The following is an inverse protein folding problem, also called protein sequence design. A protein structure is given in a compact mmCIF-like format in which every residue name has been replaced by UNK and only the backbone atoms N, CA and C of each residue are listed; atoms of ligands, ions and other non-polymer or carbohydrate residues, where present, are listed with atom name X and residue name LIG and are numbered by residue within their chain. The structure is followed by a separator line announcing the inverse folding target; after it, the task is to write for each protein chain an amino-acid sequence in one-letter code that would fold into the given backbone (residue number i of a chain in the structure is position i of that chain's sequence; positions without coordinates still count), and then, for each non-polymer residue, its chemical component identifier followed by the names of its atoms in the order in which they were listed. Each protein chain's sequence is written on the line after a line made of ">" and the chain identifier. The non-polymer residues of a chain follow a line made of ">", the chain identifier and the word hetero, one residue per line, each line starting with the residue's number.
data_IF_901290058369
#
_entry.id   IF_901290058369
#
_cell.length_a   1.000
_cell.length_b   1.000
_cell.length_c   1.000
_cell.angle_alpha   90.00
_cell.angle_beta   90.00
_cell.angle_gamma   90.00
#
_symmetry.space_group_name_H-M   'P 1'
#
loop_
_entity.id
_entity.type
_entity.pdbx_description
1 polymer ?
#
# COMPACT_ATOMS: atom_id res chain seq x y z
N UNK A 1 81.47 -11.73 10.51
CA UNK A 1 82.25 -11.88 11.66
C UNK A 1 80.47 -12.74 12.38
N UNK A 2 80.90 -13.60 13.03
CA UNK A 2 79.66 -14.24 13.61
C UNK A 2 79.49 -14.13 15.22
N UNK A 3 78.41 -13.81 15.85
CA UNK A 3 77.62 -15.40 16.62
C UNK A 3 76.75 -15.86 16.48
N UNK A 4 76.38 -17.10 16.32
CA UNK A 4 75.08 -17.97 16.80
C UNK A 4 75.20 -18.07 17.78
N UNK A 5 73.40 -18.62 18.14
CA UNK A 5 73.43 -19.22 18.88
C UNK A 5 72.52 -19.00 19.89
N UNK A 6 71.71 -19.08 21.53
CA UNK A 6 70.60 -20.37 21.22
C UNK A 6 69.80 -20.28 22.47
N UNK A 7 68.10 -20.65 22.63
CA UNK A 7 67.84 -21.33 23.71
C UNK A 7 66.25 -20.86 23.32
N UNK A 8 65.19 -22.09 23.61
CA UNK A 8 63.62 -22.07 23.38
C UNK A 8 63.78 -22.18 25.29
N UNK A 9 62.46 -22.90 25.92
CA UNK A 9 61.17 -22.40 24.87
C UNK A 9 60.21 -21.96 26.71
N UNK A 10 58.42 -21.62 26.55
CA UNK A 10 57.72 -21.97 27.34
C UNK A 10 56.63 -21.40 27.18
N UNK A 11 55.48 -21.89 27.00
CA UNK A 11 54.20 -22.18 27.59
C UNK A 11 52.92 -20.89 26.27
N UNK A 12 52.34 -21.90 25.75
CA UNK A 12 50.68 -21.89 25.96
C UNK A 12 50.10 -20.79 26.40
N UNK A 13 49.03 -20.39 26.21
CA UNK A 13 47.04 -20.14 26.57
C UNK A 13 46.48 -19.66 25.20
N UNK A 14 45.72 -20.63 25.26
CA UNK A 14 44.64 -20.44 24.30
C UNK A 14 43.74 -19.63 23.92
N UNK A 15 43.54 -18.62 22.88
CA UNK A 15 42.42 -17.55 22.52
C UNK A 15 41.84 -18.69 21.44
N UNK A 16 40.26 -19.13 21.94
CA UNK A 16 39.25 -19.30 21.41
C UNK A 16 39.36 -18.50 20.54
N UNK A 17 38.90 -18.53 18.91
CA UNK A 17 38.68 -18.06 17.65
C UNK A 17 36.91 -18.20 17.70
N UNK A 18 36.26 -17.05 18.30
CA UNK A 18 34.80 -16.93 18.68
C UNK A 18 34.42 -16.67 16.83
N UNK A 19 34.14 -18.24 16.38
CA UNK A 19 33.55 -17.78 15.06
C UNK A 19 31.99 -17.21 15.14
N UNK A 20 31.96 -16.01 15.02
CA UNK A 20 30.70 -14.42 15.05
C UNK A 20 30.38 -15.38 13.42
N UNK A 21 29.31 -16.13 13.84
CA UNK A 21 28.55 -16.64 12.89
C UNK A 21 27.71 -15.45 12.45
N UNK A 22 28.03 -14.52 11.64
CA UNK A 22 26.83 -13.61 10.69
C UNK A 22 25.41 -14.44 10.78
N UNK A 23 24.89 -13.17 11.71
CA UNK A 23 23.18 -13.72 11.77
C UNK A 23 23.01 -12.92 10.20
N UNK A 24 22.57 -14.28 9.63
CA UNK A 24 21.80 -13.98 8.26
C UNK A 24 20.68 -12.89 8.21
N UNK A 25 21.66 -12.08 7.32
CA UNK A 25 20.37 -10.79 7.51
C UNK A 25 18.97 -11.45 6.37
N UNK A 26 17.87 -11.85 7.47
CA UNK A 26 17.01 -11.63 6.89
C UNK A 26 16.02 -10.89 6.64
N UNK A 27 16.37 -11.03 5.45
CA UNK A 27 15.36 -9.75 4.18
C UNK A 27 14.24 -9.86 4.61
N UNK A 28 14.04 -8.46 5.27
CA UNK A 28 12.62 -8.24 6.17
C UNK A 28 11.74 -8.36 4.75
N UNK A 29 10.95 -9.48 4.65
CA UNK A 29 9.94 -9.45 3.53
C UNK A 29 9.28 -8.35 3.79
N UNK A 30 9.39 -6.79 3.20
CA UNK A 30 8.52 -6.07 2.76
C UNK A 30 7.80 -6.72 2.50
N UNK A 31 6.48 -6.70 3.10
CA UNK A 31 5.03 -7.30 2.85
C UNK A 31 4.70 -5.94 2.16
N UNK A 32 4.65 -5.92 0.73
CA UNK A 32 4.80 -5.09 -0.36
C UNK A 32 3.20 -4.44 -0.01
N UNK A 33 3.23 -3.13 -0.03
CA UNK A 33 2.04 -2.35 0.88
C UNK A 33 0.84 -2.24 -0.35
N UNK A 34 0.21 -3.04 -0.32
CA UNK A 34 -0.64 -2.96 -1.38
C UNK A 34 -1.18 -1.48 -1.52
N UNK A 35 -1.16 -0.89 -2.68
CA UNK A 35 -1.68 0.90 -2.79
C UNK A 35 -2.13 0.81 -3.73
N UNK A 36 -2.68 2.09 -4.50
CA UNK A 36 -3.34 2.32 -5.24
C UNK A 36 -2.43 2.70 -6.32
N UNK A 37 -1.17 2.71 -6.34
CA UNK A 37 0.38 3.69 -7.22
C UNK A 37 -0.16 3.03 -8.87
N UNK A 38 -0.69 1.46 -8.59
CA UNK A 38 -0.16 1.54 -10.42
C UNK A 38 -1.56 1.91 -10.95
N UNK A 39 -2.91 1.68 -10.41
CA UNK A 39 -4.19 2.27 -10.57
C UNK A 39 -3.90 3.80 -10.88
N UNK A 40 -3.45 4.94 -10.11
CA UNK A 40 -3.28 5.98 -10.16
C UNK A 40 -2.79 6.04 -11.63
N UNK A 41 -1.65 5.72 -11.67
CA UNK A 41 -0.64 6.10 -12.63
C UNK A 41 -1.16 5.62 -14.13
N UNK A 42 -2.42 4.40 -14.05
CA UNK A 42 -3.08 4.16 -15.36
C UNK A 42 -4.16 4.79 -16.07
N UNK A 43 -4.94 5.90 -14.91
CA UNK A 43 -6.03 6.54 -14.67
C UNK A 43 -5.06 8.00 -15.16
N UNK A 44 -3.72 8.04 -14.37
CA UNK A 44 -2.69 9.81 -15.54
C UNK A 44 -2.50 9.32 -16.77
N UNK A 45 -2.31 8.41 -17.44
CA UNK A 45 -1.95 8.57 -18.49
C UNK A 45 -2.99 8.00 -19.52
N UNK A 46 -4.16 7.35 -18.94
CA UNK A 46 -5.16 7.78 -20.00
C UNK A 46 -5.61 8.88 -20.20
N UNK A 47 -5.92 10.28 -18.87
CA UNK A 47 -6.31 11.69 -19.25
C UNK A 47 -5.07 12.34 -20.10
N UNK A 48 -3.47 12.05 -19.52
CA UNK A 48 -2.26 12.84 -19.91
C UNK A 48 -1.31 12.02 -20.29
N UNK A 49 -1.04 11.54 -21.50
CA UNK A 49 0.18 10.46 -21.94
C UNK A 49 1.22 10.99 -21.59
N UNK A 50 1.81 12.25 -21.68
CA UNK A 50 2.87 12.93 -21.55
C UNK A 50 3.32 13.82 -20.45
N UNK A 51 2.15 13.60 -19.60
CA UNK A 51 2.79 14.32 -17.97
C UNK A 51 3.25 13.16 -17.07
N UNK A 52 4.05 13.40 -16.19
CA UNK A 52 4.77 12.68 -15.19
C UNK A 52 3.78 13.05 -13.99
N UNK A 53 3.60 12.02 -12.75
CA UNK A 53 3.86 12.37 -11.07
C UNK A 53 4.95 12.24 -10.24
N UNK A 54 5.36 12.93 -9.83
CA UNK A 54 6.40 12.88 -8.53
C UNK A 54 5.90 11.69 -7.34
N UNK A 55 7.13 11.24 -6.85
CA UNK A 55 6.85 10.43 -6.09
C UNK A 55 6.05 10.74 -4.80
N UNK A 56 6.24 11.96 -4.25
CA UNK A 56 5.50 13.13 -3.23
C UNK A 56 4.09 13.25 -3.71
N UNK A 57 3.50 13.52 -4.86
CA UNK A 57 2.45 13.74 -5.46
C UNK A 57 1.38 12.16 -5.05
N UNK A 58 2.34 11.45 -5.83
CA UNK A 58 1.74 10.12 -5.93
C UNK A 58 1.16 9.36 -4.58
N UNK A 59 2.08 9.76 -3.67
CA UNK A 59 1.78 9.50 -2.08
C UNK A 59 0.74 10.29 -1.29
N UNK A 60 0.39 11.45 -2.15
CA UNK A 60 -0.45 12.16 -1.43
C UNK A 60 -1.93 11.31 -2.75
N UNK A 61 -1.88 11.35 -3.63
CA UNK A 61 -2.80 10.91 -4.16
C UNK A 61 -3.73 9.05 -3.41
N UNK A 62 -2.46 8.63 -3.00
CA UNK A 62 -2.87 7.28 -2.65
C UNK A 62 -3.21 7.39 -1.09
N UNK A 63 -2.72 8.41 -0.40
CA UNK A 63 -3.95 8.65 0.54
C UNK A 63 -5.14 9.35 0.69
N UNK A 64 -5.75 10.23 -0.27
CA UNK A 64 -6.90 10.48 -1.16
C UNK A 64 -7.78 9.63 -1.57
N UNK A 65 -6.96 8.32 -2.02
CA UNK A 65 -8.43 7.58 -2.21
C UNK A 65 -8.60 6.60 -0.82
N UNK A 66 -7.66 6.50 0.13
CA UNK A 66 -8.21 6.05 1.14
C UNK A 66 -9.29 6.75 2.25
N UNK A 67 -8.68 7.79 2.41
CA UNK A 67 -9.81 8.56 2.95
C UNK A 67 -11.31 8.96 2.59
N UNK A 68 -11.01 8.91 0.98
CA UNK A 68 -12.42 8.89 0.98
C UNK A 68 -12.98 7.62 0.42
N UNK A 69 -12.58 6.42 0.75
CA UNK A 69 -12.72 5.15 0.62
C UNK A 69 -13.41 5.25 2.13
N UNK A 70 -12.59 5.19 3.10
CA UNK A 70 -12.70 5.26 4.50
C UNK A 70 -14.40 6.24 4.65
N UNK A 71 -14.15 7.59 4.40
CA UNK A 71 -15.58 8.23 4.41
C UNK A 71 -17.06 7.06 4.20
N UNK A 72 -16.62 6.98 2.56
CA UNK A 72 -17.75 6.38 1.91
C UNK A 72 -17.85 4.59 2.58
N UNK A 73 -17.09 4.08 3.20
CA UNK A 73 -17.64 2.67 3.89
C UNK A 73 -17.99 2.91 5.13
N UNK A 74 -17.61 3.94 5.68
CA UNK A 74 -18.31 4.42 7.09
C UNK A 74 -19.63 4.85 7.05
N UNK A 75 -20.04 5.92 5.84
CA UNK A 75 -21.75 5.86 5.53
C UNK A 75 -22.35 4.66 5.28
N UNK A 76 -21.83 3.85 3.78
CA UNK A 76 -22.34 2.63 3.83
C UNK A 76 -22.91 1.72 4.65
N UNK A 77 -21.61 1.79 5.68
CA UNK A 77 -21.93 0.89 6.67
C UNK A 77 -23.36 1.53 7.74
N UNK A 78 -23.22 2.84 7.75
CA UNK A 78 -24.34 3.45 9.09
C UNK A 78 -25.92 3.32 8.23
N UNK A 79 -25.88 3.52 6.83
CA UNK A 79 -26.66 3.06 5.71
C UNK A 79 -27.58 1.72 6.24
N UNK A 80 -26.52 0.58 5.95
CA UNK A 80 -27.05 -1.02 6.32
C UNK A 80 -27.25 -1.06 7.49
N UNK A 81 -27.01 -0.76 8.77
CA UNK A 81 -27.26 -0.63 10.04
C UNK A 81 -28.44 0.21 9.81
N UNK A 82 -28.78 1.72 9.50
CA UNK A 82 -30.39 1.90 9.38
C UNK A 82 -31.44 1.17 8.85
N UNK A 83 -31.09 1.07 8.01
CA UNK A 83 -31.76 -0.63 7.13
C UNK A 83 -32.05 -2.11 7.94
N UNK A 84 -31.50 -1.78 9.02
CA UNK A 84 -31.37 -3.46 9.58
C UNK A 84 -31.02 -4.23 8.02
N UNK A 85 -30.38 -4.14 7.47
CA UNK A 85 -29.89 -4.98 6.35
C UNK A 85 -28.15 -5.56 6.74
N UNK A 86 -28.14 -6.75 7.32
CA UNK A 86 -27.05 -7.54 7.15
C UNK A 86 -25.83 -7.29 6.02
N UNK A 87 -26.41 -7.07 4.76
CA UNK A 87 -25.72 -6.78 3.61
C UNK A 87 -25.42 -5.07 3.19
N UNK A 88 -24.45 -5.20 2.53
CA UNK A 88 -24.25 -3.68 1.78
C UNK A 88 -24.72 -4.30 0.40
N UNK A 89 -25.22 -3.11 -0.05
CA UNK A 89 -25.88 -3.65 -1.72
C UNK A 89 -25.41 -1.99 -2.72
N UNK A 90 -25.58 -1.99 -3.66
CA UNK A 90 -25.12 -0.98 -4.58
C UNK A 90 -26.11 0.22 -3.91
N UNK A 91 -26.77 -0.06 -3.66
CA UNK A 91 -28.03 1.12 -3.34
C UNK A 91 -27.62 1.95 -2.04
N UNK A 92 -27.29 0.95 -0.81
CA UNK A 92 -26.28 2.00 0.10
C UNK A 92 -25.04 2.65 -0.12
N UNK A 93 -24.17 2.25 -1.01
CA UNK A 93 -23.31 2.46 -1.69
C UNK A 93 -23.70 4.16 -3.02
N UNK A 94 -24.46 3.93 -3.43
CA UNK A 94 -25.20 5.09 -4.63
C UNK A 94 -25.88 6.41 -3.49
N UNK A 95 -26.32 5.81 -2.09
CA UNK A 95 -26.62 7.05 -1.46
C UNK A 95 -25.65 7.78 -0.45
N UNK A 96 -24.57 6.91 -0.05
CA UNK A 96 -23.24 7.24 0.35
C UNK A 96 -22.67 8.03 -0.21
N UNK A 97 -22.77 7.64 -1.68
CA UNK A 97 -22.02 8.50 -2.58
C UNK A 97 -22.30 10.41 -2.70
N UNK A 98 -23.92 9.89 -2.41
CA UNK A 98 -24.73 11.55 -2.36
C UNK A 98 -24.41 12.43 -1.46
N UNK A 99 -24.34 11.60 -0.16
CA UNK A 99 -24.34 12.29 0.73
C UNK A 99 -22.67 12.73 0.89
N UNK A 100 -21.61 12.39 0.72
CA UNK A 100 -19.98 12.67 1.27
C UNK A 100 -20.03 13.79 -0.05
N UNK A 101 -20.28 14.00 -1.71
CA UNK A 101 -19.96 14.33 -2.73
C UNK A 101 -20.80 15.37 -2.62
N UNK A 102 -20.49 16.54 -3.36
CA UNK A 102 -21.15 17.37 -3.21
C UNK A 102 -21.62 18.17 -4.97
N UNK A 103 -22.34 18.19 -5.26
CA UNK A 103 -23.11 18.43 -6.54
C UNK A 103 -23.11 18.10 -7.91
N UNK A 104 -22.35 18.53 -8.57
CA UNK A 104 -22.01 18.17 -9.80
C UNK A 104 -21.37 16.40 -9.73
N UNK A 105 -20.39 16.50 -8.24
CA UNK A 105 -19.07 15.88 -8.10
C UNK A 105 -20.27 14.30 -8.01
N UNK A 106 -21.06 14.67 -7.03
CA UNK A 106 -21.92 13.24 -6.74
C UNK A 106 -22.73 12.76 -8.18
N UNK A 107 -23.39 13.55 -9.19
CA UNK A 107 -24.41 13.21 -9.91
C UNK A 107 -23.07 12.19 -11.04
N UNK A 108 -21.85 12.97 -11.40
CA UNK A 108 -20.89 12.19 -11.97
C UNK A 108 -20.57 10.97 -11.62
N UNK A 109 -20.12 10.68 -10.02
CA UNK A 109 -19.66 10.00 -9.34
C UNK A 109 -21.12 8.49 -9.46
N UNK A 110 -22.28 8.80 -9.09
CA UNK A 110 -23.14 8.38 -9.14
C UNK A 110 -23.80 7.53 -11.15
N UNK A 111 -23.28 8.19 -12.08
CA UNK A 111 -23.58 7.83 -13.11
C UNK A 111 -22.18 6.42 -13.78
N UNK A 112 -21.07 6.88 -12.68
CA UNK A 112 -19.75 6.19 -13.77
C UNK A 112 -20.06 4.49 -12.81
N UNK A 113 -20.51 5.07 -11.33
CA UNK A 113 -20.65 3.54 -10.49
C UNK A 113 -22.01 3.06 -11.12
N UNK A 114 -22.88 3.70 -11.95
CA UNK A 114 -23.50 2.96 -12.67
C UNK A 114 -23.39 2.00 -14.20
N UNK A 115 -22.85 2.79 -14.53
CA UNK A 115 -22.22 2.23 -15.73
C UNK A 115 -21.45 1.30 -15.54
N UNK A 116 -20.27 1.18 -14.20
CA UNK A 116 -19.76 0.01 -14.26
C UNK A 116 -20.58 -1.22 -13.70
N UNK A 117 -20.99 -0.80 -12.78
CA UNK A 117 -22.37 -1.93 -12.46
C UNK A 117 -22.79 -2.41 -13.80
N UNK A 118 -24.19 -2.05 -15.06
CA UNK A 118 -24.49 -2.52 -16.07
C UNK A 118 -23.03 -3.40 -17.03
N UNK A 119 -22.06 -2.73 -17.03
CA UNK A 119 -21.06 -3.07 -17.81
C UNK A 119 -20.68 -4.52 -16.79
N UNK A 120 -20.60 -4.27 -15.69
CA UNK A 120 -20.07 -5.85 -15.17
C UNK A 120 -21.25 -7.06 -15.10
N UNK A 121 -22.50 -6.67 -15.57
CA UNK A 121 -23.54 -7.55 -15.58
C UNK A 121 -23.81 -8.32 -16.47
N UNK A 122 -23.51 -7.37 -17.91
CA UNK A 122 -23.89 -7.66 -19.08
C UNK A 122 -22.68 -8.61 -19.48
N UNK A 123 -21.45 -8.63 -18.79
CA UNK A 123 -20.56 -9.52 -19.79
C UNK A 123 -20.65 -10.89 -18.88
#
# INVERSE_FOLDING_TARGET
>A
MAPKAEKAPAKKTAKKVAEKRSAGTRKKVVSKAETYKIYIYKVLKQVHPDTGISSKAMSIMNSFINDIFDKMAGETGNLARYNKKPTVTSREIQTAVRLILPGELAKHAVSEGTKAVTKFTSG
#
